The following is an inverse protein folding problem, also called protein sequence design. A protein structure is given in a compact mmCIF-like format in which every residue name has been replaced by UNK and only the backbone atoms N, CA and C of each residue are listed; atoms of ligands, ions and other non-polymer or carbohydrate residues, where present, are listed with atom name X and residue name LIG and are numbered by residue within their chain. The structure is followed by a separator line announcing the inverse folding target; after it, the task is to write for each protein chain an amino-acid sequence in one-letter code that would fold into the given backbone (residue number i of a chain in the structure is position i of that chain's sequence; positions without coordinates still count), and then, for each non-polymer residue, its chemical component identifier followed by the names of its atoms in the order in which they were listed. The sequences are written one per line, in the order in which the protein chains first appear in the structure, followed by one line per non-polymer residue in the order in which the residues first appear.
data_IF_883227354734
#
_entry.id   IF_883227354734
#
_cell.length_a   1.000
_cell.length_b   1.000
_cell.length_c   1.000
_cell.angle_alpha   90.00
_cell.angle_beta   90.00
_cell.angle_gamma   90.00
#
_symmetry.space_group_name_H-M   'P 1'
#
loop_
_entity.id
_entity.type
_entity.pdbx_description
1 polymer ?
#
# COMPACT_ATOMS: atom_id res chain seq x y z
N UNK A 1 6.15 -2.44 -5.35
CA UNK A 1 6.04 -1.00 -6.24
C UNK A 1 7.25 -0.49 -6.95
N UNK A 2 7.54 0.25 -7.75
CA UNK A 2 8.46 0.32 -8.34
C UNK A 2 9.16 1.57 -7.90
N UNK A 3 8.83 2.39 -6.65
CA UNK A 3 9.29 3.45 -5.96
C UNK A 3 9.52 2.85 -4.18
N UNK A 4 10.68 3.17 -4.29
CA UNK A 4 11.50 3.22 -2.38
C UNK A 4 11.35 4.96 -1.72
N UNK A 5 10.39 4.38 -0.88
CA UNK A 5 10.11 5.88 0.09
C UNK A 5 10.90 5.10 1.53
N UNK A 6 11.49 6.28 2.01
CA UNK A 6 11.93 6.14 3.43
C UNK A 6 11.80 7.73 4.12
N UNK A 7 11.14 7.83 5.20
CA UNK A 7 11.21 9.29 5.75
C UNK A 7 11.25 9.14 7.39
N UNK A 8 11.62 9.88 7.94
CA UNK A 8 12.10 10.05 9.15
C UNK A 8 11.48 11.54 9.72
N UNK A 9 11.11 11.05 10.83
CA UNK A 9 9.99 12.63 12.03
C UNK A 9 10.70 12.83 13.54
N UNK A 10 11.26 13.86 13.74
CA UNK A 10 11.50 14.02 15.28
C UNK A 10 10.57 15.70 15.19
N UNK A 11 9.59 15.33 16.61
CA UNK A 11 8.63 16.31 16.82
C UNK A 11 7.99 16.49 15.38
N UNK A 12 8.47 17.94 15.11
CA UNK A 12 7.84 18.59 13.61
C UNK A 12 8.87 19.07 12.62
N UNK A 13 9.97 18.29 12.88
CA UNK A 13 10.91 18.01 12.18
C UNK A 13 10.77 16.62 10.83
N UNK A 14 10.84 16.92 9.62
CA UNK A 14 10.87 15.81 8.86
C UNK A 14 11.85 15.53 7.59
N UNK A 15 12.42 14.47 7.68
CA UNK A 15 13.69 13.98 6.71
C UNK A 15 12.85 13.25 5.85
N UNK A 16 12.57 13.36 4.28
CA UNK A 16 12.28 11.65 3.63
C UNK A 16 13.25 11.69 2.55
N UNK A 17 13.30 10.72 1.64
CA UNK A 17 13.65 10.18 0.54
C UNK A 17 12.70 9.71 -0.34
N UNK A 18 12.15 9.88 -1.70
CA UNK A 18 11.55 8.98 -2.33
C UNK A 18 12.15 9.13 -3.91
N UNK A 19 12.41 7.49 -4.19
CA UNK A 19 13.67 7.93 -5.29
C UNK A 19 12.64 6.46 -6.27
N UNK A 20 13.47 6.23 -7.30
CA UNK A 20 12.87 4.84 -8.29
C UNK A 20 13.93 3.87 -7.51
N UNK A 21 12.95 2.39 -7.25
CA UNK A 21 12.91 1.39 -6.83
C UNK A 21 13.66 0.40 -7.49
N UNK A 22 13.06 -1.01 -7.95
CA UNK A 22 13.36 -1.58 -8.75
C UNK A 22 14.43 -2.60 -8.65
N UNK A 23 15.66 -2.94 -9.22
CA UNK A 23 16.50 -4.09 -8.68
C UNK A 23 17.48 -3.62 -8.13
N UNK A 24 17.66 -2.35 -7.70
CA UNK A 24 18.56 -0.98 -6.61
C UNK A 24 17.87 -0.98 -5.61
N UNK A 25 16.56 -1.31 -5.37
CA UNK A 25 15.93 -0.03 -4.10
C UNK A 25 16.54 -1.28 -2.55
N UNK A 26 16.67 -2.73 -2.95
CA UNK A 26 17.33 -3.55 -1.69
C UNK A 26 18.59 -2.36 -1.42
N UNK A 27 19.57 -2.53 -2.07
CA UNK A 27 21.15 -1.93 -1.84
C UNK A 27 21.09 -0.59 -1.83
N UNK A 28 20.21 0.38 -1.67
CA UNK A 28 19.84 1.33 -1.64
C UNK A 28 19.06 2.19 0.11
N UNK A 29 18.20 0.77 -0.07
CA UNK A 29 17.33 1.20 1.43
C UNK A 29 18.44 1.46 2.91
N UNK A 30 19.02 0.37 3.21
CA UNK A 30 19.54 1.08 4.12
C UNK A 30 20.71 2.20 4.15
N UNK A 31 21.22 2.59 2.94
CA UNK A 31 21.96 3.78 2.84
C UNK A 31 21.32 5.21 3.06
N UNK A 32 20.11 5.07 2.37
CA UNK A 32 19.04 5.66 2.61
C UNK A 32 18.11 5.63 4.30
N UNK A 33 18.25 5.36 4.86
CA UNK A 33 18.14 5.57 6.15
C UNK A 33 19.40 5.57 6.99
N UNK A 34 20.24 5.40 6.79
CA UNK A 34 21.53 5.81 7.72
C UNK A 34 22.22 7.31 7.10
N UNK A 35 21.85 7.97 5.79
CA UNK A 35 21.11 9.25 5.27
C UNK A 35 20.52 10.24 6.21
N UNK A 36 19.28 9.41 6.48
CA UNK A 36 18.23 10.39 6.85
C UNK A 36 18.36 10.62 8.32
N UNK A 37 19.19 9.35 8.98
CA UNK A 37 19.75 9.60 10.78
C UNK A 37 20.90 10.80 10.66
N UNK A 38 21.72 10.49 9.76
CA UNK A 38 23.24 11.85 9.71
C UNK A 38 22.30 13.18 9.13
N UNK A 39 21.63 13.17 8.76
CA UNK A 39 20.85 14.36 8.26
C UNK A 39 20.42 15.31 9.72
N UNK A 40 19.32 14.43 10.23
CA UNK A 40 18.90 14.57 11.79
C UNK A 40 19.68 14.48 12.85
N UNK A 41 21.52 14.42 12.82
CA UNK A 41 22.43 14.21 14.06
C UNK A 41 21.61 12.96 14.83
N UNK A 42 20.79 12.06 14.17
CA UNK A 42 20.63 10.92 15.24
C UNK A 42 20.72 9.87 15.08
N UNK A 43 21.30 8.67 15.98
CA UNK A 43 21.50 7.01 15.61
C UNK A 43 20.34 6.66 16.40
N UNK A 44 20.42 5.26 15.33
CA UNK A 44 18.92 4.02 15.25
C UNK A 44 17.78 3.81 17.06
N UNK A 45 19.34 4.40 17.62
CA UNK A 45 18.73 3.80 18.50
C UNK A 45 18.44 4.90 19.25
N UNK A 46 18.00 5.95 19.05
CA UNK A 46 17.33 7.27 19.91
C UNK A 46 15.99 7.21 19.12
N UNK A 47 15.38 6.30 18.51
CA UNK A 47 14.01 6.26 17.81
C UNK A 47 13.35 5.77 18.41
N UNK A 48 12.07 5.93 18.63
CA UNK A 48 10.79 5.41 19.44
C UNK A 48 10.44 4.18 18.76
N UNK A 49 10.95 3.79 17.71
CA UNK A 49 10.03 2.59 16.62
C UNK A 49 9.54 3.05 15.30
N UNK A 50 10.26 1.64 14.62
CA UNK A 50 10.05 1.65 12.91
C UNK A 50 8.69 1.36 12.86
N UNK A 51 8.32 1.94 11.50
CA UNK A 51 6.75 1.97 10.77
C UNK A 51 7.40 1.48 9.42
N UNK A 52 6.76 0.62 9.09
CA UNK A 52 6.90 -0.34 7.75
C UNK A 52 5.13 -0.87 6.72
N UNK A 53 5.44 -0.07 5.77
CA UNK A 53 4.15 -0.80 4.99
C UNK A 53 4.96 -2.55 4.79
N UNK A 54 3.85 -3.33 5.23
CA UNK A 54 3.67 -4.64 5.45
C UNK A 54 3.33 -5.79 4.08
N UNK A 55 2.14 -4.97 3.51
CA UNK A 55 1.68 -5.52 2.42
C UNK A 55 0.28 -5.18 2.38
N UNK A 56 -0.38 -5.47 1.19
CA UNK A 56 0.07 -6.28 -0.01
C UNK A 56 0.90 -5.21 -0.98
N UNK A 57 1.29 -6.23 -2.18
CA UNK A 57 2.47 -5.17 -2.86
C UNK A 57 3.46 -5.91 -3.47
N UNK A 58 4.75 -5.72 -3.90
CA UNK A 58 5.35 -6.47 -4.90
C UNK A 58 6.33 -7.43 -3.46
N UNK A 59 6.30 -8.40 -3.82
CA UNK A 59 6.80 -9.72 -3.03
C UNK A 59 8.23 -9.59 -2.56
N UNK A 60 9.29 -9.62 -3.58
CA UNK A 60 10.55 -8.92 -3.02
C UNK A 60 10.51 -7.42 -2.27
N UNK A 61 10.11 -6.44 -2.91
CA UNK A 61 10.12 -5.40 -1.84
C UNK A 61 9.63 -5.53 -0.69
N UNK A 62 8.27 -6.10 -0.53
CA UNK A 62 8.21 -6.38 1.12
C UNK A 62 8.63 -7.39 1.77
N UNK A 63 9.77 -8.24 1.36
CA UNK A 63 10.63 -9.04 1.89
C UNK A 63 11.58 -8.17 2.22
N UNK A 64 12.03 -7.42 1.62
CA UNK A 64 12.99 -6.35 2.00
C UNK A 64 12.59 -5.44 2.77
N UNK A 65 11.78 -4.38 3.11
CA UNK A 65 11.54 -4.11 4.08
C UNK A 65 10.86 -4.33 5.46
N UNK A 66 10.35 -5.50 5.34
CA UNK A 66 10.10 -6.44 6.15
C UNK A 66 11.42 -6.83 7.63
N UNK A 67 12.38 -7.98 6.57
CA UNK A 67 13.81 -7.97 6.69
C UNK A 67 14.84 -7.36 7.42
N UNK A 68 14.64 -5.90 6.63
CA UNK A 68 15.38 -4.99 7.00
C UNK A 68 14.86 -3.71 8.32
N UNK A 69 13.36 -3.78 8.20
CA UNK A 69 12.82 -3.44 9.81
C UNK A 69 13.04 -4.13 10.84
N UNK A 70 12.60 -5.66 10.41
CA UNK A 70 13.50 -6.64 11.52
C UNK A 70 14.41 -6.07 12.44
N UNK A 71 15.95 -6.37 11.49
CA UNK A 71 17.24 -6.50 11.68
C UNK A 71 17.55 -5.05 12.29
N UNK A 72 16.89 -4.38 11.61
CA UNK A 72 17.39 -2.79 12.47
C UNK A 72 16.78 -2.45 13.91
N UNK A 73 15.25 -3.14 13.93
CA UNK A 73 14.62 -2.92 15.44
C UNK A 73 15.35 -3.34 16.35
N UNK A 74 15.97 -5.15 15.99
CA UNK A 74 16.03 -6.17 16.68
C UNK A 74 17.81 -5.12 17.16
N UNK A 75 18.34 -4.83 16.58
CA UNK A 75 19.70 -4.02 16.25
C UNK A 75 19.25 -3.37 17.83
N UNK A 76 18.69 -2.51 17.48
CA UNK A 76 18.31 -1.29 18.48
C UNK A 76 17.66 -0.81 19.42
N UNK A 77 16.38 -2.14 19.61
CA UNK A 77 15.74 -2.76 20.75
C UNK A 77 14.85 -1.69 20.86
N UNK A 78 13.82 -1.71 19.18
CA UNK A 78 12.81 -0.99 19.29
C UNK A 78 11.67 -2.21 19.00
N UNK A 79 10.73 -1.67 18.86
CA UNK A 79 9.20 -2.09 18.35
C UNK A 79 9.34 -1.54 16.97
N UNK A 80 8.28 -2.54 15.89
CA UNK A 80 7.83 -2.12 14.56
C UNK A 80 6.29 -2.02 14.34
N UNK A 81 6.01 -1.08 13.66
CA UNK A 81 4.43 -0.80 13.57
C UNK A 81 4.58 -1.46 12.12
N UNK A 82 3.81 -2.69 11.88
CA UNK A 82 3.54 -3.05 10.54
C UNK A 82 2.02 -2.46 9.82
N UNK A 83 2.03 -1.62 8.96
CA UNK A 83 0.94 -1.18 7.90
C UNK A 83 0.74 -1.50 7.29
N UNK A 84 -0.97 -2.10 7.00
CA UNK A 84 -1.20 -2.28 5.47
C UNK A 84 -1.40 -1.12 4.75
N UNK A 85 -0.30 -1.72 3.32
CA UNK A 85 -0.17 -0.73 2.22
C UNK A 85 -1.72 -0.42 1.28
N UNK A 86 -2.43 -0.42 1.66
CA UNK A 86 -3.54 0.03 1.13
C UNK A 86 -4.33 1.24 2.25
N UNK A 87 -3.72 1.19 3.69
CA UNK A 87 -4.44 2.04 4.22
C UNK A 87 -3.42 3.09 4.12
N UNK A 88 -1.72 3.13 3.64
CA UNK A 88 -1.00 3.56 3.25
C UNK A 88 -1.40 4.61 2.02
N UNK A 89 -1.74 4.24 1.34
CA UNK A 89 -2.69 4.76 0.02
C UNK A 89 -3.84 5.41 0.17
N UNK A 90 -4.31 5.28 0.94
CA UNK A 90 -5.67 5.82 1.64
C UNK A 90 -5.23 7.07 2.55
N UNK A 91 -4.20 6.96 3.21
CA UNK A 91 -3.99 8.02 4.04
C UNK A 91 -2.99 9.44 3.02
N UNK A 92 -1.94 8.81 2.24
CA UNK A 92 -1.56 9.61 0.98
C UNK A 92 -2.94 10.37 0.23
N UNK A 93 -3.81 9.48 -0.36
CA UNK A 93 -4.48 10.33 -1.17
C UNK A 93 -5.45 11.39 0.28
N UNK A 94 -5.69 11.20 1.26
CA UNK A 94 -6.45 11.90 2.18
C UNK A 94 -5.58 13.35 2.16
N UNK A 95 -4.14 13.33 2.91
CA UNK A 95 -3.03 14.05 2.45
C UNK A 95 -3.00 14.72 0.97
N UNK A 96 -3.44 14.35 0.16
CA UNK A 96 -3.10 14.65 -1.16
C UNK A 96 -4.32 16.25 -1.55
N UNK A 97 -5.88 15.24 -0.70
CA UNK A 97 -7.08 16.02 -0.93
C UNK A 97 -7.06 16.85 0.40
N UNK A 98 -6.08 17.18 0.91
CA UNK A 98 -6.25 18.19 2.12
C UNK A 98 -7.49 18.13 3.33
N UNK A 99 -7.85 16.80 3.24
CA UNK A 99 -8.99 16.77 3.57
C UNK A 99 -9.24 16.69 5.30
N UNK A 100 -9.40 17.33 6.17
CA UNK A 100 -9.31 17.20 7.43
C UNK A 100 -10.88 16.85 8.26
N UNK A 101 -11.67 16.36 7.06
CA UNK A 101 -12.88 15.83 8.11
C UNK A 101 -13.01 13.98 7.04
N UNK A 102 -14.36 13.46 8.19
CA UNK A 102 -14.49 12.39 7.86
C UNK A 102 -14.84 12.37 6.21
N UNK A 103 -13.65 10.89 5.40
CA UNK A 103 -13.94 10.34 4.48
C UNK A 103 -13.29 8.87 4.34
N UNK A 104 -14.37 8.66 3.27
CA UNK A 104 -13.97 7.71 2.84
C UNK A 104 -13.10 7.43 1.52
N UNK A 105 -12.35 6.09 1.38
CA UNK A 105 -11.28 6.22 0.27
C UNK A 105 -11.73 4.54 -0.04
N UNK A 106 -11.84 4.44 -1.40
CA UNK A 106 -11.92 3.21 -2.58
C UNK A 106 -10.32 3.14 -2.46
N UNK A 107 -9.45 2.23 -2.39
CA UNK A 107 -7.84 2.11 -2.71
C UNK A 107 -7.97 0.42 -3.71
N UNK A 108 -6.94 0.79 -5.08
CA UNK A 108 -7.17 -0.08 -5.99
C UNK A 108 -5.97 -0.27 -6.16
N UNK A 109 -4.84 -0.83 -6.29
CA UNK A 109 -3.40 -0.85 -6.70
C UNK A 109 -3.43 -1.75 -7.68
N UNK A 110 -2.21 -1.97 -8.55
CA UNK A 110 -2.14 -3.17 -9.73
C UNK A 110 -1.19 -4.19 -9.00
N UNK A 111 -2.09 -5.30 -9.25
CA UNK A 111 -1.60 -6.56 -8.05
C UNK A 111 -0.38 -7.40 -9.42
N UNK A 112 -0.45 -7.32 -10.34
CA UNK A 112 -0.06 -7.99 -11.40
C UNK A 112 -0.57 -8.97 -12.29
N UNK A 113 0.39 -9.82 -13.24
CA UNK A 113 -1.44 -10.71 -13.37
C UNK A 113 -2.65 -10.21 -14.10
N UNK A 114 -3.11 -9.23 -14.38
CA UNK A 114 -4.50 -8.94 -14.86
C UNK A 114 -5.39 -8.89 -13.33
N UNK A 115 -4.65 -8.59 -12.16
CA UNK A 115 -5.88 -8.87 -11.09
C UNK A 115 -5.30 -6.97 -10.51
N UNK A 116 -6.04 -6.70 -9.55
CA UNK A 116 -6.11 -5.52 -8.48
C UNK A 116 -5.86 -6.04 -6.97
N UNK A 117 -4.81 -5.48 -6.38
CA UNK A 117 -5.65 -5.44 -4.76
C UNK A 117 -6.38 -4.50 -4.62
N UNK A 118 -7.35 -4.60 -3.66
CA UNK A 118 -8.72 -3.95 -3.00
C UNK A 118 -8.73 -3.44 -2.09
N UNK A 119 -9.36 -2.70 -1.64
CA UNK A 119 -10.26 -2.07 -0.14
C UNK A 119 -10.83 -0.78 0.01
N UNK A 120 -11.29 -0.82 1.26
CA UNK A 120 -12.09 0.42 1.38
C UNK A 120 -12.00 0.68 2.72
N UNK A 121 -11.57 2.26 3.18
CA UNK A 121 -11.35 2.72 4.31
C UNK A 121 -12.24 4.24 4.85
N UNK A 122 -12.20 4.52 5.78
CA UNK A 122 -13.21 5.57 6.33
C UNK A 122 -11.83 6.03 7.35
N UNK A 123 -11.73 7.32 6.97
CA UNK A 123 -11.19 8.42 8.35
C UNK A 123 -11.93 8.87 9.12
N UNK A 124 -11.57 8.82 10.59
CA UNK A 124 -12.54 9.25 11.02
C UNK A 124 -11.63 10.42 12.49
N UNK A 125 -12.14 11.53 11.62
CA UNK A 125 -11.25 12.86 12.17
C UNK A 125 -11.11 13.04 13.62
N UNK A 126 -12.61 12.88 14.42
CA UNK A 126 -12.52 13.03 15.82
C UNK A 126 -11.67 12.08 16.38
N UNK A 127 -11.30 11.28 15.64
CA UNK A 127 -10.23 9.75 16.37
C UNK A 127 -9.06 10.10 15.75
N UNK A 128 -8.43 10.51 15.02
CA UNK A 128 -7.31 10.47 14.06
C UNK A 128 -7.02 8.60 13.80
N UNK A 129 -8.06 8.23 13.36
CA UNK A 129 -7.96 6.85 13.14
C UNK A 129 -8.73 5.93 11.62
N UNK A 130 -7.86 5.48 10.77
CA UNK A 130 -8.83 4.77 10.33
C UNK A 130 -9.60 3.47 10.44
N UNK A 131 -10.39 3.30 9.43
CA UNK A 131 -11.23 1.83 9.89
C UNK A 131 -10.99 1.43 8.23
N UNK A 132 -10.86 0.26 8.07
CA UNK A 132 -11.21 -1.12 6.95
C UNK A 132 -12.85 -1.12 7.03
N UNK A 133 -13.67 -0.67 5.88
CA UNK A 133 -15.08 -0.75 5.66
C UNK A 133 -15.48 -2.04 4.21
N UNK A 134 -13.94 -2.09 3.99
CA UNK A 134 -14.38 -3.43 2.54
C UNK A 134 -12.92 -3.83 3.27
N UNK A 135 -12.96 -5.28 3.48
CA UNK A 135 -11.78 -5.71 3.71
C UNK A 135 -10.88 -5.93 2.31
N UNK A 136 -9.56 -6.15 2.60
CA UNK A 136 -8.14 -5.81 1.23
C UNK A 136 -8.78 -7.15 0.96
N UNK A 137 -8.81 -7.40 -0.36
CA UNK A 137 -8.55 -8.49 -1.36
C UNK A 137 -7.68 -8.29 -2.19
N UNK A 138 -8.10 -9.34 -3.50
CA UNK A 138 -7.60 -9.15 -4.98
C UNK A 138 -8.30 -9.92 -5.69
N UNK A 139 -8.13 -9.92 -7.20
CA UNK A 139 -9.27 -10.27 -7.97
C UNK A 139 -8.78 -9.29 -9.18
N UNK A 140 -9.95 -9.33 -10.01
CA UNK A 140 -9.84 -8.99 -11.50
C UNK A 140 -10.87 -7.84 -10.91
N UNK A 141 -10.12 -7.07 -11.69
CA UNK A 141 -10.30 -5.38 -11.96
C UNK A 141 -11.83 -4.92 -12.18
N UNK A 142 -12.41 -5.79 -12.54
CA UNK A 142 -14.13 -5.56 -12.65
C UNK A 142 -14.85 -5.58 -11.58
N UNK A 143 -14.56 -7.30 -11.18
CA UNK A 143 -15.02 -7.85 -10.18
C UNK A 143 -14.96 -6.48 -9.00
N UNK A 144 -13.34 -5.91 -8.75
CA UNK A 144 -13.32 -4.83 -7.81
C UNK A 144 -13.56 -3.29 -7.75
N UNK A 145 -14.26 -3.23 -9.41
CA UNK A 145 -15.00 -1.90 -9.13
C UNK A 145 -16.22 -1.70 -9.43
N UNK A 146 -17.14 -3.29 -9.63
CA UNK A 146 -17.86 -3.53 -9.06
C UNK A 146 -18.15 -3.59 -7.50
N UNK A 147 -17.51 -4.27 -6.29
CA UNK A 147 -17.12 -4.43 -5.10
C UNK A 147 -17.23 -2.91 -4.74
N UNK A 148 -16.34 -2.33 -4.67
CA UNK A 148 -15.87 -0.48 -4.25
C UNK A 148 -16.43 0.61 -4.76
N UNK A 149 -17.42 0.76 -6.10
CA UNK A 149 -17.98 1.81 -6.74
C UNK A 149 -19.41 1.80 -7.02
N UNK A 150 -20.17 0.57 -6.30
CA UNK A 150 -21.59 0.50 -6.96
C UNK A 150 -22.81 0.57 -6.11
N UNK A 151 -22.24 0.14 -4.31
CA UNK A 151 -23.08 0.95 -3.20
C UNK A 151 -23.16 2.16 -2.99
N UNK A 152 -24.37 2.74 -2.65
CA UNK A 152 -24.71 3.93 -2.22
C UNK A 152 -23.75 4.13 -1.05
N UNK A 153 -22.86 3.74 -0.26
CA UNK A 153 -21.72 3.46 0.64
C UNK A 153 -20.70 3.95 -0.12
N UNK A 154 -20.30 3.99 -1.31
CA UNK A 154 -19.20 3.89 -2.30
C UNK A 154 -18.49 5.19 -1.98
N UNK A 155 -17.52 5.34 -1.40
CA UNK A 155 -16.15 6.75 -1.31
C UNK A 155 -16.75 7.39 -2.49
N UNK A 156 -16.64 8.83 -2.03
CA UNK A 156 -16.51 10.03 -3.27
C UNK A 156 -14.87 9.99 -3.27
N UNK A 157 -14.12 9.38 -3.24
CA UNK A 157 -12.81 9.19 -3.27
C UNK A 157 -11.88 7.50 -3.94
N UNK A 158 -11.31 7.90 -5.08
CA UNK A 158 -10.96 6.24 -5.83
C UNK A 158 -9.43 6.74 -5.62
N UNK A 159 -8.40 5.74 -4.96
CA UNK A 159 -7.17 6.04 -4.85
C UNK A 159 -6.40 4.56 -5.35
N UNK A 160 -5.05 5.07 -5.76
CA UNK A 160 -4.33 4.19 -6.23
C UNK A 160 -3.92 4.46 -7.56
N UNK A 161 -3.10 3.30 -8.24
CA UNK A 161 -2.85 3.52 -9.41
C UNK A 161 -3.38 2.22 -10.39
N UNK A 162 -4.15 1.57 -9.59
CA UNK A 162 -5.12 0.25 -10.54
C UNK A 162 -6.32 1.16 -11.52
N UNK A 163 -6.82 1.99 -11.19
CA UNK A 163 -7.83 2.31 -12.01
C UNK A 163 -7.27 2.96 -13.20
N UNK A 164 -5.96 3.50 -13.15
CA UNK A 164 -5.42 3.85 -14.51
C UNK A 164 -5.29 2.75 -15.08
N UNK A 165 -4.40 2.04 -14.50
CA UNK A 165 -4.07 0.43 -15.19
C UNK A 165 -4.94 -0.15 -15.67
N UNK A 166 -6.06 -0.54 -15.19
CA UNK A 166 -7.20 -1.43 -15.52
C UNK A 166 -8.44 -0.31 -16.16
N UNK A 167 -8.17 0.85 -16.63
CA UNK A 167 -8.97 2.17 -16.98
C UNK A 167 -10.46 2.00 -17.54
N UNK A 168 -10.93 0.58 -18.37
CA UNK A 168 -11.99 0.70 -19.15
C UNK A 168 -12.85 -0.30 -18.04
N UNK A 169 -12.34 -1.24 -16.91
CA UNK A 169 -13.04 -1.61 -16.03
C UNK A 169 -13.71 -0.49 -15.45
N UNK A 170 -12.58 0.52 -14.74
CA UNK A 170 -12.94 1.46 -14.01
C UNK A 170 -13.90 2.37 -14.31
N UNK A 171 -13.91 2.58 -15.62
CA UNK A 171 -15.25 3.75 -16.13
C UNK A 171 -15.83 3.24 -16.70
N UNK A 172 -16.14 2.05 -17.12
CA UNK A 172 -17.41 1.51 -17.20
C UNK A 172 -18.33 1.50 -15.60
N UNK A 173 -17.41 0.71 -14.70
CA UNK A 173 -18.42 1.30 -13.15
C UNK A 173 -18.77 3.00 -12.77
N UNK A 174 -17.67 3.42 -13.13
CA UNK A 174 -17.89 4.90 -13.12
C UNK A 174 -19.01 5.56 -13.36
N UNK A 175 -19.11 5.09 -15.32
CA UNK A 175 -19.82 5.82 -15.84
C UNK A 175 -21.90 5.05 -15.48
N UNK A 176 -21.65 3.80 -14.70
CA UNK A 176 -22.53 3.50 -14.07
C UNK A 176 -23.75 3.72 -13.05
N UNK A 177 -22.47 4.85 -12.43
CA UNK A 177 -22.80 5.32 -10.76
C UNK A 177 -24.25 6.50 -11.11
N UNK A 178 -25.01 6.24 -10.28
CA UNK A 178 -26.21 7.13 -10.37
C UNK A 178 -26.04 8.66 -9.26
N UNK A 179 -25.21 8.59 -8.43
CA UNK A 179 -24.48 8.77 -7.49
C UNK A 179 -23.48 10.26 -7.96
N UNK A 180 -23.14 11.05 -6.52
CA UNK A 180 -21.88 11.99 -6.71
C UNK A 180 -20.76 11.46 -7.29
N UNK A 181 -20.16 12.51 -8.12
CA UNK A 181 -18.66 12.11 -9.08
C UNK A 181 -17.76 11.67 -8.00
N UNK A 182 -16.93 10.41 -8.09
CA UNK A 182 -16.18 9.94 -7.73
C UNK A 182 -14.51 10.78 -8.36
N UNK A 183 -13.73 11.10 -7.11
CA UNK A 183 -12.52 11.82 -7.13
C UNK A 183 -11.56 10.93 -7.12
N UNK A 184 -10.46 10.77 -8.40
CA UNK A 184 -9.35 9.74 -8.79
C UNK A 184 -8.65 10.33 -8.24
N UNK A 185 -7.43 9.84 -7.54
CA UNK A 185 -6.28 10.60 -6.83
C UNK A 185 -5.02 9.61 -7.11
N UNK A 186 -4.06 9.75 -7.93
CA UNK A 186 -3.12 8.65 -8.49
C UNK A 186 -2.05 8.69 -6.88
N UNK A 187 -2.36 8.27 -5.84
CA UNK A 187 -1.64 8.00 -4.42
C UNK A 187 -0.57 6.90 -4.32
N UNK A 188 0.07 6.82 -3.68
CA UNK A 188 1.34 5.99 -3.60
C UNK A 188 1.41 5.54 -2.08
N UNK A 189 2.02 4.34 -1.69
CA UNK A 189 2.55 4.13 -0.64
C UNK A 189 3.78 5.03 0.15
N UNK A 190 3.52 6.07 0.35
CA UNK A 190 4.91 6.79 0.84
C UNK A 190 4.72 6.73 2.03
N UNK A 191 6.61 7.09 2.40
CA UNK A 191 6.75 6.96 3.79
C UNK A 191 6.60 8.16 4.76
N UNK A 192 5.78 9.08 4.39
CA UNK A 192 5.15 10.27 4.68
C UNK A 192 4.09 9.94 4.88
N UNK A 193 3.06 9.25 4.60
CA UNK A 193 1.97 8.70 4.94
C UNK A 193 2.14 8.13 6.47
N UNK A 194 3.24 7.05 6.26
CA UNK A 194 3.38 5.80 7.19
C UNK A 194 3.51 6.67 8.56
N UNK A 195 4.14 8.33 8.72
CA UNK A 195 4.76 8.77 9.75
C UNK A 195 3.66 9.35 9.84
N UNK A 196 2.40 9.86 9.71
CA UNK A 196 0.98 10.35 9.56
C UNK A 196 0.03 9.33 10.61
N UNK A 197 0.49 7.90 9.85
CA UNK A 197 -0.03 6.76 10.69
C UNK A 197 0.33 5.92 12.13
N UNK A 198 1.89 6.71 12.17
CA UNK A 198 2.66 6.12 12.93
C UNK A 198 1.85 6.70 14.73
N UNK A 199 1.89 7.80 14.87
CA UNK A 199 1.70 8.36 16.46
C UNK A 199 -0.22 7.39 16.90
N UNK A 200 -1.35 7.47 15.94
CA UNK A 200 -2.28 6.72 16.36
C UNK A 200 -2.12 5.31 16.74
N UNK A 201 -1.23 4.90 15.84
CA UNK A 201 -1.22 3.17 15.70
C UNK A 201 -0.26 2.65 16.76
N UNK A 202 0.40 3.33 16.87
CA UNK A 202 1.35 3.60 18.77
C UNK A 202 0.65 3.63 19.84
N UNK A 203 -0.32 4.52 19.88
CA UNK A 203 -1.37 5.13 20.96
C UNK A 203 -2.52 3.39 21.06
N UNK A 204 -2.92 3.33 20.05
CA UNK A 204 -3.66 2.24 20.04
C UNK A 204 -2.68 0.38 20.03
N UNK A 205 -1.87 1.23 20.72
CA UNK A 205 -0.69 -0.30 20.45
C UNK A 205 -0.56 -1.71 20.06
N UNK A 206 -1.02 -1.45 18.52
CA UNK A 206 -0.38 -1.91 17.21
C UNK A 206 1.36 -2.21 16.61
N UNK A 207 2.12 -1.54 17.71
CA UNK A 207 3.76 -2.04 17.62
C UNK A 207 3.60 -3.14 18.06
N UNK A 208 4.76 -3.85 17.28
CA UNK A 208 4.69 -5.69 17.44
C UNK A 208 6.17 -5.74 17.72
N UNK A 209 6.77 -6.82 18.55
CA UNK A 209 8.52 -7.16 17.97
C UNK A 209 8.87 -7.20 16.91
N UNK A 210 9.85 -7.17 16.67
CA UNK A 210 10.81 -7.44 15.31
C UNK A 210 10.46 -8.78 15.02
N UNK A 211 10.39 -9.68 15.68
CA UNK A 211 9.88 -11.79 15.12
C UNK A 211 9.01 -11.30 14.67
N UNK A 212 8.08 -10.31 15.14
CA UNK A 212 6.26 -10.53 14.89
C UNK A 212 6.47 -9.88 13.36
N UNK A 213 7.34 -9.04 12.47
CA UNK A 213 6.90 -8.11 11.65
C UNK A 213 6.89 -9.02 10.27
N UNK A 214 5.73 -9.33 9.43
CA UNK A 214 5.64 -10.59 8.58
C UNK A 214 4.73 -9.85 7.37
N UNK A 215 5.30 -10.08 6.01
CA UNK A 215 4.62 -10.06 5.17
C UNK A 215 3.37 -10.25 5.04
N UNK A 216 2.72 -9.87 4.56
CA UNK A 216 1.20 -9.30 4.08
C UNK A 216 0.67 -9.91 2.94
N UNK A 217 0.80 -11.68 3.07
CA UNK A 217 0.52 -12.24 1.37
C UNK A 217 -1.24 -12.48 1.58
N UNK A 218 -1.81 -11.93 0.51
CA UNK A 218 -3.27 -11.99 0.06
C UNK A 218 -3.47 -12.95 -1.05
N UNK A 219 -2.35 -12.62 -1.44
CA UNK A 219 -3.13 -13.92 -3.34
C UNK A 219 -2.05 -15.42 -2.68
N UNK A 220 -3.24 -16.27 -2.84
CA UNK A 220 -2.76 -18.24 -2.16
C UNK A 220 -1.98 -18.39 -3.32
N UNK A 221 -2.02 -18.21 -4.20
CA UNK A 221 -1.14 -18.49 -5.46
C UNK A 221 -0.23 -17.95 -6.50
N UNK A 222 1.13 -17.69 -6.13
CA UNK A 222 1.91 -16.65 -6.71
C UNK A 222 2.64 -16.92 -8.05
N UNK A 223 2.63 -18.56 -8.66
CA UNK A 223 3.06 -18.79 -9.87
C UNK A 223 2.78 -19.95 -10.51
N UNK A 224 1.76 -19.87 -11.71
CA UNK A 224 1.14 -20.61 -12.62
C UNK A 224 2.25 -21.41 -12.29
N UNK A 225 1.95 -22.99 -12.41
CA UNK A 225 2.41 -24.41 -12.95
C UNK A 225 3.04 -24.32 -14.10
N UNK A 226 3.72 -24.92 -14.51
CA UNK A 226 4.34 -25.22 -15.72
C UNK A 226 3.34 -25.48 -17.24
N UNK A 227 2.71 -26.25 -16.53
CA UNK A 227 1.29 -26.70 -17.10
C UNK A 227 0.62 -25.68 -17.30
N UNK A 228 -0.03 -24.80 -16.51
CA UNK A 228 -0.57 -23.63 -16.69
C UNK A 228 0.30 -22.49 -18.03
N UNK A 229 1.61 -22.68 -17.91
CA UNK A 229 2.05 -21.78 -18.40
C UNK A 229 2.29 -22.23 -19.52
N UNK A 230 2.28 -23.39 -20.11
CA UNK A 230 2.07 -24.20 -21.15
C UNK A 230 1.08 -23.65 -21.93
N UNK A 231 -0.35 -24.25 -21.55
CA UNK A 231 -1.97 -23.95 -21.73
C UNK A 231 -2.24 -22.63 -22.06
N UNK A 232 -1.61 -21.24 -21.32
CA UNK A 232 -1.98 -20.20 -21.44
C UNK A 232 -0.79 -19.66 -23.14
N UNK A 233 0.02 -20.46 -23.10
CA UNK A 233 1.16 -19.95 -24.38
C UNK A 233 0.83 -20.82 -25.36
N UNK A 234 0.69 -22.13 -25.75
CA UNK A 234 -0.85 -22.24 -26.67
C UNK A 234 -2.24 -22.13 -26.91
N UNK A 235 -2.87 -21.44 -25.59
CA UNK A 235 -3.90 -20.76 -26.47
C UNK A 235 -3.80 -19.56 -27.05
N UNK A 236 -2.67 -18.49 -26.16
CA UNK A 236 -1.99 -17.16 -27.15
C UNK A 236 -1.56 -17.98 -28.42
N UNK A 237 -1.14 -18.53 -28.83
CA UNK A 237 -0.44 -19.20 -30.36
C UNK A 237 -1.60 -19.74 -31.43
N UNK A 238 -2.78 -20.08 -30.47
CA UNK A 238 -4.19 -20.29 -31.07
C UNK A 238 -4.85 -19.10 -31.40
N UNK A 239 -4.44 -18.09 -31.03
CA UNK A 239 -5.26 -16.33 -31.27
C UNK A 239 -7.21 -16.70 -30.24
N UNK A 240 -6.97 -17.57 -29.68
CA UNK A 240 -7.91 -17.62 -28.50
C UNK A 240 -7.44 -16.53 -27.16
N UNK A 241 -8.35 -15.52 -26.85
CA UNK A 241 -8.61 -14.43 -25.95
C UNK A 241 -8.93 -15.51 -24.74
N UNK A 242 -7.99 -16.11 -23.98
CA UNK A 242 -8.18 -17.00 -22.57
C UNK A 242 -8.65 -15.77 -21.55
N UNK A 243 -9.80 -15.31 -21.23
CA UNK A 243 -10.25 -15.51 -20.29
C UNK A 243 -10.09 -16.62 -19.08
N UNK A 244 -9.04 -16.18 -18.34
CA UNK A 244 -8.99 -17.17 -16.67
C UNK A 244 -10.11 -17.21 -16.21
N UNK A 245 -10.39 -18.63 -15.69
CA UNK A 245 -11.62 -19.24 -14.78
C UNK A 245 -11.37 -17.87 -13.33
#
# INVERSE_FOLDING_TARGET
TDMMSVALCVGDQTWHLHTQGGANASAQLIPSIHKLLAQAQLRLTDLTALVVGHGPGSFTGLRTACSVAQGLALGANLKVIPVDTLMVVAEDARACLQSPLTCQVSVVMDARMGEVYGGAYEWFAARGQWQATVPLQVGPPAQMAQALLTDAAASGVLAGNGFEVYADAFSNALAQRNHDPVRCVAAVPHALALLRLAPPLWAAGKAVAPEDVQPLYIRDKVAQTTAEREAIKAAKAAGIDAQAP
#
